data_IF_235949857524
#
_entry.id   IF_235949857524
#
_cell.length_a   1.000
_cell.length_b   1.000
_cell.length_c   1.000
_cell.angle_alpha   90.00
_cell.angle_beta   90.00
_cell.angle_gamma   90.00
#
_symmetry.space_group_name_H-M   'P 1'
#
loop_
_entity.id
_entity.type
_entity.pdbx_description
1 polymer ?
#
# COMPACT_ATOMS: atom_id res chain seq x y z
N UNK A 1 13.03 -1.63 -14.29
CA UNK A 1 14.42 -0.93 -14.46
C UNK A 1 15.34 -1.90 -13.47
N UNK A 2 16.30 -2.28 -13.54
CA UNK A 2 17.52 -2.30 -12.59
C UNK A 2 17.70 -1.34 -11.56
N UNK A 3 17.42 -2.17 -10.18
CA UNK A 3 17.91 -1.31 -9.13
C UNK A 3 19.24 -0.39 -9.42
N UNK A 4 20.33 -0.98 -9.28
CA UNK A 4 21.72 -0.61 -9.34
C UNK A 4 21.38 0.83 -10.64
N UNK A 5 21.23 0.90 -11.54
CA UNK A 5 20.70 2.18 -12.61
C UNK A 5 19.91 3.23 -11.80
N UNK A 6 19.19 2.73 -11.56
CA UNK A 6 18.20 3.87 -10.71
C UNK A 6 18.82 4.82 -9.53
N UNK A 7 19.27 3.63 -8.57
CA UNK A 7 20.23 4.06 -7.65
C UNK A 7 21.71 4.84 -8.43
N UNK A 8 22.30 4.75 -9.51
CA UNK A 8 23.37 5.66 -9.80
C UNK A 8 22.58 6.89 -10.55
N UNK A 9 21.52 6.60 -11.15
CA UNK A 9 20.88 7.63 -11.48
C UNK A 9 20.68 8.94 -10.48
N UNK A 10 19.57 8.65 -9.05
CA UNK A 10 19.80 9.30 -8.25
C UNK A 10 20.93 10.28 -7.47
N UNK A 11 22.10 9.34 -7.48
CA UNK A 11 23.13 9.77 -7.11
C UNK A 11 24.00 10.90 -7.73
N UNK A 12 24.01 10.89 -9.11
CA UNK A 12 24.42 11.56 -10.33
C UNK A 12 23.76 12.72 -10.09
N UNK A 13 22.31 12.96 -10.03
CA UNK A 13 21.31 13.74 -10.06
C UNK A 13 21.57 14.69 -8.75
N UNK A 14 21.47 14.01 -7.61
CA UNK A 14 22.36 15.25 -5.88
C UNK A 14 23.49 15.41 -6.61
N UNK A 15 24.54 15.13 -6.90
CA UNK A 15 25.60 15.07 -7.00
C UNK A 15 25.71 16.86 -7.77
N UNK A 16 24.70 16.98 -8.93
CA UNK A 16 24.60 18.13 -9.90
C UNK A 16 24.01 19.29 -9.72
N UNK A 17 22.97 18.48 -9.07
CA UNK A 17 22.01 19.24 -8.03
C UNK A 17 22.72 20.09 -6.65
N UNK A 18 23.49 19.75 -6.27
CA UNK A 18 24.14 19.76 -4.83
C UNK A 18 22.93 19.97 -3.22
N UNK A 19 22.17 19.04 -4.09
CA UNK A 19 21.24 18.88 -2.90
C UNK A 19 20.48 17.45 -3.27
N UNK A 20 19.43 16.90 -1.90
CA UNK A 20 19.01 15.43 -2.19
C UNK A 20 17.46 15.86 -3.32
N UNK A 21 17.25 14.76 -3.97
CA UNK A 21 16.25 14.45 -5.29
C UNK A 21 15.46 13.81 -4.85
N UNK A 22 14.49 13.65 -4.67
CA UNK A 22 13.33 12.58 -4.06
C UNK A 22 13.16 12.11 -5.83
N UNK A 23 13.41 10.98 -5.92
CA UNK A 23 12.78 10.23 -7.37
C UNK A 23 11.75 9.63 -6.68
N UNK A 24 10.74 8.99 -7.73
CA UNK A 24 9.43 7.93 -7.52
C UNK A 24 9.39 7.60 -8.85
N UNK A 25 9.00 5.91 -8.54
CA UNK A 25 8.19 5.08 -9.53
C UNK A 25 7.60 3.92 -9.02
N UNK A 26 7.27 3.17 -10.03
CA UNK A 26 6.02 2.46 -9.78
C UNK A 26 6.09 1.04 -8.22
N UNK A 27 7.34 0.85 -8.97
CA UNK A 27 8.11 -0.16 -8.07
C UNK A 27 7.08 -1.80 -7.77
N UNK A 28 6.36 -1.88 -8.92
CA UNK A 28 5.72 -3.21 -9.00
C UNK A 28 6.81 -4.19 -9.59
N UNK A 29 6.61 -5.41 -9.04
CA UNK A 29 7.09 -6.42 -9.67
C UNK A 29 6.57 -7.85 -10.67
N UNK A 30 6.99 -7.31 -11.46
CA UNK A 30 6.21 -8.27 -12.62
C UNK A 30 6.86 -8.21 -13.88
N UNK A 31 6.53 -8.75 -14.59
CA UNK A 31 6.90 -8.94 -16.12
C UNK A 31 7.86 -10.02 -15.90
N UNK A 32 8.97 -10.07 -17.66
CA UNK A 32 9.98 -10.89 -17.24
C UNK A 32 10.87 -10.68 -16.36
N UNK A 33 10.86 -10.14 -15.56
CA UNK A 33 11.82 -9.37 -14.41
C UNK A 33 11.64 -9.60 -12.86
N UNK A 34 10.23 -9.97 -13.40
CA UNK A 34 9.81 -10.11 -11.72
C UNK A 34 10.52 -11.41 -11.30
N UNK A 35 10.55 -11.20 -9.77
CA UNK A 35 11.58 -11.85 -8.95
C UNK A 35 12.73 -11.51 -8.70
N UNK A 36 13.51 -10.66 -9.76
CA UNK A 36 14.70 -9.96 -9.80
C UNK A 36 15.61 -11.34 -10.78
N UNK A 37 14.50 -12.04 -11.67
CA UNK A 37 14.81 -13.07 -12.80
C UNK A 37 16.19 -12.78 -13.57
N UNK A 38 16.34 -11.47 -14.38
CA UNK A 38 17.34 -11.16 -14.82
C UNK A 38 17.94 -10.35 -14.22
N UNK A 39 18.06 -9.55 -13.04
CA UNK A 39 18.44 -8.72 -12.37
C UNK A 39 17.89 -7.94 -11.34
N UNK A 40 18.76 -7.75 -10.50
CA UNK A 40 17.60 -7.16 -9.26
C UNK A 40 16.92 -5.33 -9.42
N UNK A 41 15.91 -6.21 -9.59
CA UNK A 41 14.35 -5.01 -10.47
C UNK A 41 14.11 -4.01 -8.59
N UNK A 42 14.19 -3.06 -9.22
CA UNK A 42 13.88 -1.22 -8.36
C UNK A 42 12.33 -1.89 -8.26
N UNK A 43 12.15 -2.67 -6.99
CA UNK A 43 10.37 -3.09 -6.91
C UNK A 43 10.44 -2.09 -4.85
N UNK A 44 9.64 -2.50 -5.10
CA UNK A 44 8.98 -1.92 -3.95
C UNK A 44 9.74 -2.31 -2.42
N UNK A 45 9.91 -3.67 -2.41
CA UNK A 45 10.78 -4.19 -1.38
C UNK A 45 12.13 -4.31 -1.72
N UNK A 46 12.82 -4.38 -2.73
CA UNK A 46 14.42 -4.18 -3.08
C UNK A 46 15.26 -2.66 -3.07
N UNK A 47 13.72 -1.64 -2.92
CA UNK A 47 14.09 -0.12 -3.05
C UNK A 47 14.38 0.12 -1.92
N UNK A 48 13.85 -0.74 -0.37
CA UNK A 48 13.89 0.14 0.77
C UNK A 48 15.50 -0.02 1.13
N UNK A 49 15.57 1.54 1.61
CA UNK A 49 17.04 2.07 2.29
C UNK A 49 17.82 2.63 0.74
N UNK A 50 17.22 3.22 0.21
CA UNK A 50 17.81 3.80 -1.12
C UNK A 50 17.21 5.22 -1.18
N UNK A 51 16.31 5.49 -0.60
CA UNK A 51 15.77 7.14 -0.63
C UNK A 51 14.72 7.20 -1.92
N UNK A 52 14.72 6.10 -2.64
CA UNK A 52 13.75 6.33 -4.01
C UNK A 52 12.23 5.60 -3.26
N UNK A 53 11.41 6.53 -3.38
CA UNK A 53 10.09 6.43 -3.28
C UNK A 53 9.08 5.02 -4.17
N UNK A 54 8.45 4.75 -3.62
CA UNK A 54 7.51 3.30 -4.31
C UNK A 54 5.75 3.78 -4.30
N UNK A 55 4.78 3.62 -5.42
CA UNK A 55 3.56 3.39 -4.71
C UNK A 55 3.13 1.84 -3.89
N UNK A 56 2.38 2.69 -3.05
CA UNK A 56 1.91 1.65 -2.03
C UNK A 56 0.24 1.46 -2.19
N UNK A 57 0.67 -0.46 -2.36
CA UNK A 57 -1.23 -0.76 -2.35
C UNK A 57 -1.34 -1.12 -1.32
N UNK A 58 -0.66 -1.12 -0.28
CA UNK A 58 -1.35 -1.29 1.47
C UNK A 58 -2.61 -0.50 1.83
N UNK A 59 -2.41 0.17 1.95
CA UNK A 59 -3.76 1.56 2.06
C UNK A 59 -4.84 1.39 1.02
N UNK A 60 -4.41 1.38 0.09
CA UNK A 60 -5.19 1.30 -1.22
C UNK A 60 -6.13 0.62 -1.40
N UNK A 61 -5.54 -1.09 -0.84
CA UNK A 61 -6.41 -2.15 -0.93
C UNK A 61 -6.94 -2.56 -0.13
N UNK A 62 -6.69 -1.98 1.14
CA UNK A 62 -7.46 -1.75 2.51
C UNK A 62 -8.44 -0.84 2.45
N UNK A 63 -8.30 0.13 1.58
CA UNK A 63 -9.48 1.50 1.68
C UNK A 63 -10.79 0.87 0.92
N UNK A 64 -10.10 0.54 -0.37
CA UNK A 64 -10.68 -0.10 -1.59
C UNK A 64 -11.38 -1.30 -1.89
N UNK A 65 -10.54 -2.26 -0.85
CA UNK A 65 -10.75 -3.43 -1.28
C UNK A 65 -10.02 -4.31 -2.03
N UNK A 66 -9.98 -5.48 -2.11
CA UNK A 66 -9.68 -6.08 -3.56
C UNK A 66 -8.05 -6.07 -4.02
N UNK A 67 -7.91 -5.20 -5.19
CA UNK A 67 -6.47 -5.50 -5.81
C UNK A 67 -6.89 -4.45 -7.64
N UNK A 68 -5.75 -3.42 -7.78
CA UNK A 68 -5.87 -2.96 -9.09
C UNK A 68 -6.37 -3.91 -10.21
N UNK A 69 -5.97 -4.92 -10.16
CA UNK A 69 -6.55 -6.06 -11.04
C UNK A 69 -8.07 -6.56 -10.95
N UNK A 70 -8.51 -6.62 -9.96
CA UNK A 70 -10.14 -6.62 -10.04
C UNK A 70 -10.50 -6.29 -11.13
N UNK A 71 -11.59 -7.45 -11.66
CA UNK A 71 -12.26 -7.63 -12.87
C UNK A 71 -13.69 -8.09 -12.88
N UNK A 72 -14.71 -8.27 -13.35
CA UNK A 72 -15.91 -8.78 -13.18
C UNK A 72 -16.74 -9.01 -12.22
N UNK A 73 -16.90 -10.36 -11.75
CA UNK A 73 -17.09 -10.42 -10.46
C UNK A 73 -16.77 -9.77 -9.49
N UNK A 74 -15.36 -9.64 -9.01
CA UNK A 74 -14.54 -9.95 -8.38
C UNK A 74 -14.55 -8.24 -8.03
N UNK A 75 -14.70 -7.40 -9.13
CA UNK A 75 -14.66 -5.61 -8.93
C UNK A 75 -15.64 -5.65 -8.43
N UNK A 76 -16.89 -6.18 -8.19
CA UNK A 76 -18.39 -5.83 -7.00
C UNK A 76 -17.89 -6.83 -6.17
N UNK A 77 -17.63 -7.49 -5.71
CA UNK A 77 -17.10 -8.37 -4.42
C UNK A 77 -16.50 -8.03 -3.29
N UNK A 78 -15.41 -7.23 -3.75
CA UNK A 78 -13.83 -7.30 -2.76
C UNK A 78 -13.84 -6.14 -2.36
N UNK A 79 -14.95 -5.74 -0.92
CA UNK A 79 -15.30 -4.37 -0.57
C UNK A 79 -14.39 -4.18 0.44
N UNK A 80 -13.74 -3.24 0.55
CA UNK A 80 -13.11 -2.73 1.10
C UNK A 80 -13.31 -1.91 2.84
N UNK A 81 -12.41 -1.33 3.50
CA UNK A 81 -12.74 -0.55 4.36
C UNK A 81 -13.62 0.10 4.44
N UNK A 82 -14.18 1.61 3.73
CA UNK A 82 -14.83 2.15 2.80
C UNK A 82 -16.24 1.90 2.85
N UNK A 83 -16.18 0.35 2.52
CA UNK A 83 -17.75 -0.32 2.44
C UNK A 83 -17.87 -1.10 2.76
N UNK A 84 -17.14 -0.83 4.19
CA UNK A 84 -18.06 -1.62 5.54
C UNK A 84 -17.34 -3.17 6.12
N UNK A 85 -16.02 -3.20 5.07
CA UNK A 85 -15.29 -4.15 5.35
C UNK A 85 -14.02 -3.88 6.59
N UNK A 86 -14.27 -4.43 7.68
CA UNK A 86 -13.66 -4.38 8.33
C UNK A 86 -12.88 -5.18 9.65
N UNK A 87 -12.37 -6.25 8.85
CA UNK A 87 -11.76 -7.83 9.33
C UNK A 87 -10.19 -7.28 9.77
N UNK A 88 -9.81 -8.12 10.95
CA UNK A 88 -8.40 -7.68 11.17
C UNK A 88 -7.25 -7.58 10.65
N UNK A 89 -7.36 -8.41 9.47
CA UNK A 89 -6.56 -7.87 8.35
C UNK A 89 -6.39 -7.06 7.45
N UNK A 90 -7.45 -6.15 7.03
CA UNK A 90 -7.81 -5.12 6.38
C UNK A 90 -7.43 -4.14 7.58
N UNK A 91 -7.48 -3.82 9.01
CA UNK A 91 -7.02 -2.80 9.74
C UNK A 91 -6.03 -2.71 9.52
N UNK A 92 -5.06 -4.03 9.78
CA UNK A 92 -3.54 -3.97 9.40
C UNK A 92 -2.80 -3.38 8.44
N UNK A 93 -3.17 -3.56 7.78
CA UNK A 93 -2.72 -2.38 6.16
C UNK A 93 -3.53 -1.88 5.88
N UNK A 94 -4.34 -1.07 6.75
CA UNK A 94 -4.57 0.12 6.83
C UNK A 94 -3.82 0.46 7.71
N UNK A 95 -3.65 0.24 8.72
CA UNK A 95 -2.73 1.33 9.51
C UNK A 95 -1.40 1.14 9.14
N UNK A 96 -0.75 0.06 8.45
CA UNK A 96 0.48 -0.11 7.78
C UNK A 96 0.45 0.95 6.99
N UNK A 97 -0.33 1.53 6.11
CA UNK A 97 -0.47 2.57 5.34
C UNK A 97 -0.02 4.56 5.44
N UNK A 98 -1.02 3.97 6.59
CA UNK A 98 -1.55 5.24 7.92
C UNK A 98 0.18 5.57 8.38
N UNK A 99 0.73 5.06 8.49
CA UNK A 99 1.88 4.86 8.98
C UNK A 99 3.31 4.75 8.17
N UNK A 100 2.94 5.04 7.12
CA UNK A 100 3.99 5.46 5.71
C UNK A 100 4.94 4.08 5.55
N UNK A 101 4.11 2.67 5.72
CA UNK A 101 4.84 1.32 5.35
C UNK A 101 5.86 1.38 5.96
N UNK A 102 6.32 1.63 7.02
CA UNK A 102 7.79 1.66 7.55
C UNK A 102 7.54 0.55 8.37
N UNK A 103 8.84 -0.62 7.73
CA UNK A 103 9.29 -2.18 7.73
C UNK A 103 9.49 -1.96 9.59
N UNK A 104 9.79 -0.88 10.45
CA UNK A 104 9.80 -1.11 11.99
C UNK A 104 9.48 -0.34 13.04
N UNK A 105 8.33 -0.22 12.17
CA UNK A 105 7.34 0.72 12.83
C UNK A 105 6.71 -0.36 13.98
N UNK A 106 5.99 -0.26 15.06
CA UNK A 106 5.61 -1.22 15.73
C UNK A 106 4.21 -0.74 15.83
N UNK A 107 2.84 -1.41 15.60
CA UNK A 107 1.66 -1.65 15.91
C UNK A 107 1.33 -2.29 17.37
N UNK A 108 0.56 -1.72 18.56
CA UNK A 108 0.11 -2.19 19.24
C UNK A 108 -1.07 -3.39 18.77
N UNK A 109 -1.34 -4.44 18.80
CA UNK A 109 -2.28 -5.30 18.39
C UNK A 109 -3.64 -5.09 19.29
N UNK A 110 -4.59 -4.36 18.20
CA UNK A 110 -6.09 -3.73 19.01
C UNK A 110 -6.47 -5.56 19.68
N UNK A 111 -6.28 -5.52 21.24
CA UNK A 111 -7.68 -6.35 21.52
C UNK A 111 -8.64 -6.75 20.97
N UNK A 112 -9.20 -7.87 20.44
CA UNK A 112 -10.92 -7.91 19.71
C UNK A 112 -11.07 -8.37 21.46
N UNK A 113 -12.62 -7.91 21.93
CA UNK A 113 -13.42 -7.99 22.82
C UNK A 113 -13.58 -9.49 22.87
N UNK A 114 -12.74 -10.17 21.88
CA UNK A 114 -13.32 -12.24 21.78
C UNK A 114 -12.62 -12.21 22.48
N UNK A 115 -11.21 -11.83 22.83
CA UNK A 115 -9.85 -12.60 22.79
C UNK A 115 -9.35 -11.59 24.06
N UNK A 116 -9.34 -11.82 25.18
CA UNK A 116 -8.83 -11.04 26.29
C UNK A 116 -7.78 -11.33 26.51
N UNK A 117 -7.21 -12.25 26.43
CA UNK A 117 -6.40 -13.19 27.05
C UNK A 117 -4.66 -13.09 26.55
N UNK A 118 -4.64 -12.61 25.02
CA UNK A 118 -3.67 -12.39 24.15
C UNK A 118 -2.91 -11.15 24.65
N UNK A 119 -1.66 -11.54 25.38
CA UNK A 119 -0.66 -10.45 25.73
C UNK A 119 -0.68 -9.38 24.54
N UNK A 120 -0.23 -8.41 25.19
CA UNK A 120 -0.23 -6.97 24.11
C UNK A 120 1.42 -7.13 23.81
N UNK A 121 1.37 -7.81 22.70
CA UNK A 121 3.28 -7.56 21.85
C UNK A 121 2.81 -6.85 21.01
N UNK A 122 4.02 -5.69 21.06
CA UNK A 122 4.08 -4.95 19.66
C UNK A 122 4.15 -5.63 18.26
N UNK A 123 4.01 -5.48 17.44
CA UNK A 123 3.94 -6.22 15.98
C UNK A 123 4.74 -5.36 15.22
N UNK A 124 5.88 -5.31 14.80
CA UNK A 124 6.34 -4.73 13.79
C UNK A 124 5.43 -4.82 12.25
N UNK A 125 5.54 -3.79 11.59
CA UNK A 125 4.73 -4.23 10.58
C UNK A 125 5.23 -5.04 9.64
N UNK A 126 6.58 -5.10 9.10
CA UNK A 126 7.64 -6.29 8.13
C UNK A 126 6.94 -7.74 9.20
N UNK A 127 6.42 -7.96 10.07
CA UNK A 127 6.36 -9.59 10.70
C UNK A 127 4.26 -9.35 9.89
N UNK A 128 3.82 -8.39 9.63
CA UNK A 128 2.80 -8.76 9.15
C UNK A 128 2.29 -9.12 7.43
N UNK A 129 1.67 -10.20 7.14
CA UNK A 129 1.63 -10.23 5.83
C UNK A 129 0.60 -9.18 5.24
N UNK A 130 1.26 -9.26 3.91
CA UNK A 130 0.46 -8.35 2.90
C UNK A 130 0.29 -9.32 1.59
N UNK A 131 -0.82 -10.34 1.57
CA UNK A 131 -0.96 -10.78 0.27
C UNK A 131 0.82 -12.03 -0.21
N UNK A 132 1.64 -12.31 1.16
CA UNK A 132 2.84 -13.09 0.77
C UNK A 132 3.79 -12.33 0.59
N UNK A 133 3.84 -11.26 1.40
CA UNK A 133 4.68 -10.17 1.56
C UNK A 133 4.93 -9.24 2.72
N UNK A 134 5.67 -8.62 3.22
CA UNK A 134 5.73 -7.93 4.12
C UNK A 134 4.49 -6.67 3.79
N UNK A 135 4.17 -6.36 4.91
CA UNK A 135 2.63 -4.55 5.38
C UNK A 135 4.13 -4.04 5.21
N UNK A 136 5.07 -3.72 5.89
CA UNK A 136 6.06 -2.65 6.21
C UNK A 136 6.96 -3.21 5.46
N UNK A 137 7.83 -2.48 4.39
CA UNK A 137 8.58 -2.91 3.38
C UNK A 137 9.82 -1.56 3.26
N UNK A 138 9.14 -0.11 3.69
CA UNK A 138 10.22 0.75 3.46
C UNK A 138 11.38 1.12 5.31
N UNK A 139 12.13 1.63 4.71
CA UNK A 139 13.21 2.01 5.68
C UNK A 139 12.78 3.57 6.15
N UNK A 140 12.63 4.22 5.36
CA UNK A 140 12.44 5.64 5.64
C UNK A 140 11.07 6.64 5.00
N UNK A 141 10.54 7.45 5.64
CA UNK A 141 9.18 7.68 5.38
C UNK A 141 8.99 8.44 4.15
N UNK A 142 9.94 8.89 3.41
CA UNK A 142 10.12 9.12 1.78
C UNK A 142 10.24 8.00 0.78
N UNK A 143 10.32 7.03 1.30
CA UNK A 143 10.25 5.75 0.15
C UNK A 143 9.28 5.78 -0.54
N UNK A 144 7.77 6.18 0.03
CA UNK A 144 6.62 5.27 0.24
C UNK A 144 5.71 6.61 -0.59
N UNK A 145 4.56 6.41 -1.50
CA UNK A 145 3.98 7.17 -2.03
C UNK A 145 2.36 6.62 -1.59
N UNK A 146 1.95 6.59 -0.79
CA UNK A 146 0.50 6.54 -0.51
C UNK A 146 -0.54 7.25 -1.66
N UNK A 147 -1.52 6.26 -1.61
CA UNK A 147 -2.57 6.81 -2.47
C UNK A 147 -3.74 6.10 -2.23
N UNK A 148 -5.01 6.26 -3.08
CA UNK A 148 -6.16 5.77 -2.92
C UNK A 148 -6.68 5.44 -4.34
N UNK A 149 -6.08 6.79 -5.05
CA UNK A 149 -6.16 6.60 -6.78
C UNK A 149 -5.40 6.91 -7.75
N UNK A 150 -5.26 6.59 -8.51
CA UNK A 150 -4.58 7.18 -9.54
C UNK A 150 -5.16 7.23 -11.41
N UNK A 151 -4.55 7.08 -12.52
CA UNK A 151 -5.27 6.86 -13.24
C UNK A 151 -5.07 5.05 -13.97
N UNK A 152 -4.57 4.32 -13.57
CA UNK A 152 -4.38 3.26 -13.99
C UNK A 152 -5.20 2.34 -14.10
N UNK A 153 -6.43 2.73 -13.50
CA UNK A 153 -7.38 2.10 -12.87
C UNK A 153 -8.53 3.04 -12.47
N UNK A 154 -9.91 2.11 -12.06
CA UNK A 154 -10.86 2.55 -11.56
C UNK A 154 -10.55 3.87 -10.58
N UNK A 155 -11.47 5.28 -11.02
CA UNK A 155 -11.09 6.11 -9.31
C UNK A 155 -11.90 5.40 -8.19
N UNK A 156 -11.38 6.26 -7.32
CA UNK A 156 -12.15 5.82 -5.65
C UNK A 156 -13.71 5.72 -5.76
N UNK A 157 -14.67 7.05 -6.94
CA UNK A 157 -15.49 7.38 -7.19
C UNK A 157 -15.99 6.18 -7.78
N UNK A 158 -15.85 5.52 -9.00
CA UNK A 158 -16.39 4.66 -9.59
C UNK A 158 -15.91 3.26 -8.66
N UNK A 159 -15.20 3.02 -8.02
CA UNK A 159 -14.93 1.22 -6.99
C UNK A 159 -16.10 1.94 -5.83
N UNK A 160 -16.19 3.30 -5.46
CA UNK A 160 -17.67 3.56 -4.26
C UNK A 160 -19.26 2.88 -4.96
N UNK A 161 -19.26 3.36 -6.45
CA UNK A 161 -20.28 3.06 -6.80
C UNK A 161 -20.62 1.68 -7.79
N UNK A 162 -19.51 0.79 -7.56
CA UNK A 162 -19.36 -0.44 -7.87
C UNK A 162 -19.33 -1.79 -6.41
N UNK A 163 -19.18 -1.03 -5.40
CA UNK A 163 -18.73 -1.77 -4.03
C UNK A 163 -20.14 -1.31 -3.05
N UNK A 164 -20.39 -0.12 -2.84
CA UNK A 164 -21.70 0.20 -1.89
C UNK A 164 -23.10 -0.23 -2.45
N UNK A 165 -23.63 -0.76 -1.14
CA UNK A 165 -24.98 -0.89 -1.92
C UNK A 165 -25.82 -0.11 -2.41
N UNK A 166 -26.72 -0.78 -3.12
CA UNK A 166 -27.71 -0.30 -4.42
C UNK A 166 -28.44 0.43 -3.04
N UNK A 167 -28.74 0.22 -1.91
CA UNK A 167 -29.57 1.01 -0.70
C UNK A 167 -28.43 2.44 0.00
N UNK A 168 -26.98 2.28 -0.42
CA UNK A 168 -26.97 3.74 -0.05
C UNK A 168 -27.40 4.81 -0.37
N UNK A 169 -27.43 5.59 0.77
CA UNK A 169 -28.09 6.57 0.53
C UNK A 169 -26.86 8.19 -0.26
N UNK A 170 -27.11 8.97 -0.66
CA UNK A 170 -26.38 9.94 -1.64
C UNK A 170 -24.86 10.31 -0.44
N UNK A 171 -25.82 10.50 0.76
CA UNK A 171 -24.65 10.98 2.33
C UNK A 171 -24.29 9.94 2.66
N UNK A 172 -24.19 8.69 2.44
CA UNK A 172 -23.37 7.83 2.37
C UNK A 172 -22.14 7.93 1.49
N UNK A 173 -22.33 7.65 0.52
CA UNK A 173 -21.49 7.92 -0.89
C UNK A 173 -20.69 8.78 -1.00
N UNK A 174 -21.05 10.24 -0.47
CA UNK A 174 -20.04 10.64 -0.13
C UNK A 174 -19.41 10.78 1.38
N UNK A 175 -19.57 10.57 2.27
CA UNK A 175 -18.74 10.36 3.17
C UNK A 175 -17.88 9.26 3.16
N UNK A 176 -18.24 7.92 2.39
CA UNK A 176 -17.35 7.09 2.03
C UNK A 176 -16.51 7.82 0.70
N UNK A 177 -16.57 8.55 0.14
CA UNK A 177 -15.55 9.60 -0.68
C UNK A 177 -14.67 10.06 -0.06
N UNK A 178 -14.97 11.28 0.88
CA UNK A 178 -14.52 11.82 1.75
C UNK A 178 -13.80 11.36 2.61
N UNK A 179 -13.55 10.29 2.97
CA UNK A 179 -13.31 8.98 3.98
C UNK A 179 -11.83 8.90 3.39
N UNK A 180 -11.98 8.56 2.38
CA UNK A 180 -10.75 7.58 1.35
C UNK A 180 -9.89 9.18 1.03
#
# INVERSE_FOLDING_TARGET
QPKALMTAIKERLESEAGRPIQLIGEGWNFGEVADSRRFVQASQLSLSGSGIGTFSDRARDALRGGSAGDASQALLDNAGFLHGRSNPEIRSWLLCGLAGSLSDFELLQWRTLAEPSLERSPRSLRDIDYKGQPCGYVAEPGEVVNYVENHDNHTLFDINVYRLPASASPDDRLRAQVLG
#
